data_IF_187510095632
#
_entry.id   IF_187510095632
#
_cell.length_a   1.000
_cell.length_b   1.000
_cell.length_c   1.000
_cell.angle_alpha   90.00
_cell.angle_beta   90.00
_cell.angle_gamma   90.00
#
_symmetry.space_group_name_H-M   'P 1'
#
loop_
_entity.id
_entity.type
_entity.pdbx_description
1 polymer ?
#
# COMPACT_ATOMS: atom_id res chain seq x y z
N UNK A 1 -20.46 -5.27 -12.04
CA UNK A 1 -19.84 -5.85 -11.14
C UNK A 1 -18.92 -4.95 -10.25
N UNK A 2 -19.47 -4.92 -8.67
CA UNK A 2 -19.13 -4.10 -7.71
C UNK A 2 -17.65 -4.53 -7.67
N UNK A 3 -16.40 -4.26 -7.92
CA UNK A 3 -14.73 -4.33 -7.43
C UNK A 3 -14.23 -3.65 -6.06
N UNK A 4 -15.29 -4.12 -4.75
CA UNK A 4 -15.08 -4.25 -4.11
C UNK A 4 -13.78 -4.73 -3.36
N UNK A 5 -12.06 -3.81 -3.48
CA UNK A 5 -11.23 -4.04 -2.89
C UNK A 5 -10.66 -3.54 -3.80
N UNK A 6 -9.85 -2.35 -4.07
CA UNK A 6 -8.97 -1.65 -4.38
C UNK A 6 -8.26 -0.35 -3.52
N UNK A 7 -7.57 0.44 -4.54
CA UNK A 7 -6.86 1.99 -3.74
C UNK A 7 -8.45 2.65 -3.40
N UNK A 8 -8.95 3.06 -4.06
CA UNK A 8 -10.37 3.76 -4.21
C UNK A 8 -10.81 3.37 -3.17
N UNK A 9 -11.82 2.14 -2.42
CA UNK A 9 -12.35 1.42 -1.73
C UNK A 9 -11.20 1.97 0.16
N UNK A 10 -9.70 2.21 -0.34
CA UNK A 10 -8.89 1.85 0.49
C UNK A 10 -8.88 3.25 1.15
N UNK A 11 -8.81 4.57 0.24
CA UNK A 11 -8.89 5.68 0.55
C UNK A 11 -10.51 6.03 1.54
N UNK A 12 -11.56 5.64 0.64
CA UNK A 12 -13.26 5.81 1.06
C UNK A 12 -13.04 5.35 2.41
N UNK A 13 -12.71 4.11 3.19
CA UNK A 13 -12.82 3.26 4.08
C UNK A 13 -11.72 3.17 4.98
N UNK A 14 -10.47 3.82 4.95
CA UNK A 14 -9.61 4.14 6.26
C UNK A 14 -9.44 5.80 6.18
N UNK A 15 -9.19 5.47 7.30
CA UNK A 15 -8.54 7.07 8.04
C UNK A 15 -7.51 7.58 7.43
N UNK A 16 -6.95 8.96 7.41
CA UNK A 16 -5.92 9.24 6.90
C UNK A 16 -4.69 8.76 7.58
N UNK A 17 -4.74 8.62 8.93
CA UNK A 17 -3.67 8.49 9.91
C UNK A 17 -3.91 6.55 9.16
N UNK A 18 -4.57 5.85 8.96
CA UNK A 18 -4.72 4.48 8.90
C UNK A 18 -3.51 4.62 7.46
N UNK A 19 -3.46 4.84 6.75
CA UNK A 19 -2.68 4.99 5.48
C UNK A 19 -1.69 5.57 5.37
N UNK A 20 -1.32 6.87 6.35
CA UNK A 20 0.34 6.95 6.95
C UNK A 20 0.95 5.72 7.61
N UNK A 21 -0.01 5.21 8.56
CA UNK A 21 0.99 3.91 8.85
C UNK A 21 1.08 2.71 8.06
N UNK A 22 0.08 2.61 6.90
CA UNK A 22 0.27 1.21 6.08
C UNK A 22 1.77 2.29 5.32
N UNK A 23 1.55 3.10 4.59
CA UNK A 23 2.62 3.57 3.93
C UNK A 23 4.15 4.02 4.95
N UNK A 24 4.18 4.06 5.79
CA UNK A 24 5.22 3.88 6.81
C UNK A 24 5.86 1.86 6.80
N UNK A 25 4.63 1.56 7.26
CA UNK A 25 5.17 -0.09 7.04
C UNK A 25 5.55 -0.65 5.50
N UNK A 26 5.20 -0.39 4.50
CA UNK A 26 5.51 -0.42 3.47
C UNK A 26 6.90 0.22 3.21
N UNK A 27 7.66 1.14 3.59
CA UNK A 27 8.63 1.96 3.57
C UNK A 27 9.48 1.16 4.43
N UNK A 28 9.48 0.63 5.44
CA UNK A 28 10.17 -0.54 6.55
C UNK A 28 10.77 -1.87 5.80
N UNK A 29 9.93 -2.08 5.20
CA UNK A 29 10.11 -3.69 4.39
C UNK A 29 10.35 -3.28 2.89
N UNK A 30 11.02 -1.93 2.60
CA UNK A 30 11.59 -1.63 1.13
C UNK A 30 10.39 -1.77 0.19
N UNK A 31 9.57 -1.62 0.47
CA UNK A 31 8.49 -1.71 -0.75
C UNK A 31 8.00 0.40 -1.50
N UNK A 32 8.53 0.89 -1.61
CA UNK A 32 8.97 2.52 -1.82
C UNK A 32 7.63 2.85 -2.62
N UNK A 33 7.46 1.68 -3.67
CA UNK A 33 6.83 1.65 -4.43
C UNK A 33 5.31 1.64 -4.32
N UNK A 34 4.93 1.00 -3.20
CA UNK A 34 3.24 0.76 -2.88
C UNK A 34 3.29 1.63 -1.67
N UNK A 35 4.55 2.37 -0.55
CA UNK A 35 4.64 3.40 -0.17
C UNK A 35 4.00 4.88 -0.84
N UNK A 36 4.25 5.10 -1.82
CA UNK A 36 4.06 6.11 -3.19
C UNK A 36 2.45 6.03 -3.39
N UNK A 37 2.13 4.85 -3.64
CA UNK A 37 0.77 4.35 -4.26
C UNK A 37 0.04 5.15 -2.58
N UNK A 38 0.51 4.71 -1.67
CA UNK A 38 -0.60 5.15 -0.69
C UNK A 38 -0.60 6.36 0.09
N UNK A 39 0.31 7.00 -0.06
CA UNK A 39 0.44 8.88 0.37
C UNK A 39 -0.30 9.37 -0.98
N UNK A 40 -0.37 8.71 -1.85
CA UNK A 40 -1.03 9.22 -3.13
C UNK A 40 -2.75 9.41 -3.38
N UNK A 41 -3.41 8.23 -2.42
CA UNK A 41 -4.46 7.92 -2.24
C UNK A 41 -5.53 8.65 -1.44
N UNK A 42 -4.92 9.78 -0.49
CA UNK A 42 -6.07 10.84 0.08
C UNK A 42 -6.71 11.74 -0.87
N UNK A 43 -5.33 11.80 -1.77
CA UNK A 43 -5.64 13.10 -2.52
C UNK A 43 -6.39 12.73 -3.91
N UNK A 44 -5.91 11.50 -4.31
CA UNK A 44 -6.62 11.09 -5.30
C UNK A 44 -8.38 10.60 -4.89
N UNK A 45 -8.81 10.58 -3.78
CA UNK A 45 -10.43 10.65 -3.53
C UNK A 45 -10.92 11.51 -3.41
N UNK A 46 -10.27 12.76 -2.97
CA UNK A 46 -10.60 14.06 -2.48
C UNK A 46 -11.16 15.29 -3.70
N UNK A 47 -10.03 14.65 -4.75
CA UNK A 47 -10.23 15.06 -6.04
C UNK A 47 -10.78 14.78 -7.69
N UNK A 48 -11.89 14.93 -7.95
CA UNK A 48 -12.42 15.26 -9.35
C UNK A 48 -12.44 14.05 -10.10
N UNK A 49 -13.04 13.09 -10.46
CA UNK A 49 -13.40 12.57 -11.77
C UNK A 49 -11.78 12.48 -12.52
N UNK A 50 -10.87 11.96 -11.98
CA UNK A 50 -9.79 11.93 -12.84
C UNK A 50 -9.78 9.95 -12.77
N UNK A 51 -10.26 9.85 -13.80
CA UNK A 51 -10.30 8.35 -14.21
C UNK A 51 -9.18 7.69 -14.44
N UNK A 52 -8.05 9.01 -14.89
CA UNK A 52 -6.87 8.13 -15.45
C UNK A 52 -5.91 7.75 -14.04
N UNK A 53 -5.88 8.74 -12.94
CA UNK A 53 -5.49 8.79 -11.83
C UNK A 53 -5.69 7.02 -10.96
N UNK A 54 -6.66 7.44 -10.67
CA UNK A 54 -7.47 5.82 -10.36
C UNK A 54 -7.44 4.92 -10.98
N UNK A 55 -7.16 4.36 -12.10
CA UNK A 55 -6.68 3.91 -13.10
C UNK A 55 -5.16 3.26 -12.92
N UNK A 56 -4.31 4.69 -13.05
CA UNK A 56 -2.93 4.22 -12.75
C UNK A 56 -2.24 3.43 -10.93
N UNK A 57 -3.61 3.97 -10.16
CA UNK A 57 -3.18 3.69 -9.02
C UNK A 57 -3.47 2.14 -8.60
N UNK A 58 -4.70 2.03 -8.91
CA UNK A 58 -5.22 0.94 -9.02
C UNK A 58 -3.96 -0.35 -10.09
N UNK A 59 -4.05 0.10 -11.16
CA UNK A 59 -2.61 -0.61 -12.08
C UNK A 59 -1.50 -0.92 -11.11
N UNK A 60 -1.12 -0.07 -10.23
CA UNK A 60 0.08 0.43 -9.57
C UNK A 60 -0.06 -0.85 -8.18
N UNK A 61 -1.11 -0.49 -7.51
CA UNK A 61 -1.30 -1.78 -6.76
C UNK A 61 -1.45 -2.80 -6.67
N UNK A 62 -2.65 -3.55 -7.54
CA UNK A 62 -2.38 -4.33 -8.47
C UNK A 62 -0.89 -5.54 -8.61
N UNK A 63 -0.23 -4.53 -9.11
CA UNK A 63 1.31 -5.26 -10.03
C UNK A 63 1.91 -5.67 -8.37
N UNK A 64 1.65 -4.60 -7.15
CA UNK A 64 2.23 -5.32 -5.96
C UNK A 64 1.63 -5.80 -5.38
N UNK A 65 0.05 -6.17 -4.89
CA UNK A 65 -0.39 -7.16 -4.25
C UNK A 65 -0.52 -8.35 -5.18
N UNK A 66 -0.71 -8.58 -6.75
CA UNK A 66 -1.42 -9.81 -7.10
C UNK A 66 -0.13 -10.59 -6.92
N UNK A 67 0.82 -10.67 -6.41
CA UNK A 67 2.01 -11.78 -6.86
C UNK A 67 2.25 -11.69 -5.11
N UNK A 68 1.44 -12.67 -4.27
CA UNK A 68 1.45 -13.07 -2.97
C UNK A 68 2.62 -12.96 -2.35
N UNK A 69 3.81 -13.56 -2.94
CA UNK A 69 5.19 -14.19 -2.79
C UNK A 69 5.56 -12.91 -1.62
N UNK A 70 5.44 -11.32 -2.62
CA UNK A 70 6.26 -10.10 -2.68
C UNK A 70 6.28 -9.96 -1.23
N UNK A 71 5.01 -10.13 -0.69
CA UNK A 71 5.05 -9.90 0.73
C UNK A 71 5.86 -10.38 1.57
N UNK A 72 5.63 -12.09 1.50
CA UNK A 72 6.70 -13.16 2.32
C UNK A 72 8.28 -12.85 1.99
N UNK A 73 8.98 -12.15 0.79
CA UNK A 73 10.32 -11.84 0.61
C UNK A 73 10.25 -10.77 0.88
N UNK A 74 9.43 -9.38 1.23
CA UNK A 74 9.74 -8.42 1.95
C UNK A 74 9.74 -8.76 3.44
N UNK A 75 9.31 -9.53 3.92
CA UNK A 75 9.04 -9.88 5.30
C UNK A 75 10.29 -10.80 5.59
N UNK A 76 11.19 -11.77 4.92
CA UNK A 76 12.36 -12.40 4.86
C UNK A 76 13.28 -11.44 4.97
N UNK A 77 13.51 -10.52 4.17
CA UNK A 77 14.64 -9.89 3.43
C UNK A 77 14.80 -9.21 4.72
N UNK A 78 13.60 -8.63 5.46
CA UNK A 78 13.40 -7.37 6.54
C UNK A 78 14.13 -8.30 7.78
N UNK A 79 13.39 -9.47 8.05
CA UNK A 79 13.74 -10.41 9.33
C UNK A 79 15.40 -10.71 9.05
N UNK A 80 16.10 -10.67 7.85
CA UNK A 80 17.35 -10.98 7.87
C UNK A 80 18.50 -10.01 8.13
N UNK A 81 17.60 -9.11 7.84
CA UNK A 81 18.67 -7.49 8.31
C UNK A 81 18.15 -7.04 9.67
N UNK A 82 17.35 -6.65 9.81
CA UNK A 82 16.90 -6.68 11.65
C UNK A 82 15.87 -7.97 11.98
N UNK A 83 16.53 -8.74 12.64
CA UNK A 83 16.14 -9.69 13.16
C UNK A 83 15.04 -9.35 14.91
N UNK A 84 16.05 -8.26 15.39
CA UNK A 84 15.47 -7.75 16.59
C UNK A 84 14.03 -6.57 16.56
N UNK A 85 13.78 -6.78 15.62
CA UNK A 85 12.19 -5.57 15.10
C UNK A 85 11.44 -6.60 15.60
N UNK A 86 11.23 -7.99 15.71
CA UNK A 86 10.86 -8.93 15.47
C UNK A 86 10.32 -10.07 16.71
N UNK A 87 11.22 -9.38 17.70
CA UNK A 87 11.56 -9.53 19.24
C UNK A 87 10.41 -8.96 20.11
N UNK A 88 9.38 -10.19 21.03
CA UNK A 88 8.39 -9.56 21.15
C UNK A 88 9.06 -8.73 22.52
N UNK A 89 7.90 -7.28 22.65
CA UNK A 89 8.32 -6.61 23.38
C UNK A 89 7.68 -6.59 24.97
#
# INVERSE_FOLDING_TARGET
>A
MVQNGGPNHAADSCEPAQLAAAAAAARYFNMEDLAAVLDELPAAASGYDDEGIEDRLSETYYRHTQDGDRFGAALRARYGAAPEDFEPV
#
